data_IF_745150885736
#
_entry.id   IF_745150885736
#
_cell.length_a   1.000
_cell.length_b   1.000
_cell.length_c   1.000
_cell.angle_alpha   90.00
_cell.angle_beta   90.00
_cell.angle_gamma   90.00
#
_symmetry.space_group_name_H-M   'P 1'
#
loop_
_entity.id
_entity.type
_entity.pdbx_description
1 polymer ?
#
# COMPACT_ATOMS: atom_id res chain seq x y z
N UNK A 1 -38.72 28.23 22.82
CA UNK A 1 -37.32 28.16 22.63
C UNK A 1 -36.53 26.89 22.64
N UNK A 2 -36.24 26.08 21.68
CA UNK A 2 -36.05 24.93 21.57
C UNK A 2 -34.34 24.75 20.73
N UNK A 3 -33.60 24.65 21.36
CA UNK A 3 -32.15 24.57 21.27
C UNK A 3 -31.71 22.99 20.95
N UNK A 4 -31.36 23.19 19.32
CA UNK A 4 -30.98 22.32 18.44
C UNK A 4 -29.39 21.76 19.05
N UNK A 5 -28.75 20.93 19.60
CA UNK A 5 -27.40 20.54 20.03
C UNK A 5 -26.94 19.65 18.60
N UNK A 6 -26.76 20.45 17.63
CA UNK A 6 -25.93 19.89 16.52
C UNK A 6 -24.30 19.05 17.04
N UNK A 7 -24.82 17.75 17.59
CA UNK A 7 -23.86 17.17 18.14
C UNK A 7 -22.80 16.16 16.70
N UNK A 8 -22.01 17.36 16.12
CA UNK A 8 -21.33 16.88 14.43
C UNK A 8 -20.82 15.98 14.63
N UNK A 9 -20.82 14.48 14.82
CA UNK A 9 -20.43 13.48 14.56
C UNK A 9 -18.94 13.59 13.89
N UNK A 10 -17.82 13.93 14.82
CA UNK A 10 -16.54 13.79 14.06
C UNK A 10 -16.07 12.55 13.57
N UNK A 11 -15.85 12.55 12.28
CA UNK A 11 -15.70 11.03 11.49
C UNK A 11 -13.95 10.33 12.20
N UNK A 12 -14.73 9.47 13.10
CA UNK A 12 -13.67 8.25 13.42
C UNK A 12 -12.34 8.41 12.23
N UNK A 13 -11.14 8.27 13.15
CA UNK A 13 -9.99 7.84 12.24
C UNK A 13 -10.37 6.00 11.83
N UNK A 14 -9.41 5.98 10.39
CA UNK A 14 -10.04 4.94 9.72
C UNK A 14 -8.55 4.11 10.11
N UNK A 15 -8.14 4.19 10.72
CA UNK A 15 -7.02 2.91 11.47
C UNK A 15 -7.32 2.79 12.73
N UNK A 16 -7.57 1.99 13.72
CA UNK A 16 -7.47 1.49 15.63
C UNK A 16 -6.24 2.23 15.83
N UNK A 17 -6.78 2.57 16.70
CA UNK A 17 -5.90 3.37 18.06
C UNK A 17 -5.14 2.11 19.07
N UNK A 18 -4.09 2.30 19.47
CA UNK A 18 -3.03 2.10 20.01
C UNK A 18 -3.76 1.46 21.24
N UNK A 19 -5.03 1.00 21.57
CA UNK A 19 -5.43 0.65 22.89
C UNK A 19 -6.15 -1.06 22.88
N UNK A 20 -5.63 -1.95 21.43
CA UNK A 20 -6.26 -3.20 21.18
C UNK A 20 -5.54 -4.29 21.45
N UNK A 21 -3.96 -3.69 21.77
CA UNK A 21 -3.17 -5.34 21.42
C UNK A 21 -3.55 -6.28 22.80
N UNK A 22 -4.21 -5.50 23.99
CA UNK A 22 -4.59 -6.46 24.72
C UNK A 22 -5.23 -7.82 25.04
N UNK A 23 -5.95 -7.91 23.86
CA UNK A 23 -6.75 -8.87 23.41
C UNK A 23 -6.47 -10.04 22.67
N UNK A 24 -5.21 -9.62 22.25
CA UNK A 24 -4.35 -10.80 21.50
C UNK A 24 -3.08 -11.61 22.00
N UNK A 25 -2.99 -11.70 23.23
CA UNK A 25 -1.99 -12.59 24.03
C UNK A 25 -2.35 -13.60 24.14
N UNK A 26 -3.30 -13.95 23.92
CA UNK A 26 -3.68 -15.78 24.74
C UNK A 26 -4.20 -16.70 23.48
N UNK A 27 -4.10 -15.92 21.49
CA UNK A 27 -4.84 -16.48 20.55
C UNK A 27 -3.64 -17.40 20.24
N UNK A 28 -4.14 -18.68 19.67
CA UNK A 28 -3.00 -19.77 18.87
C UNK A 28 -3.64 -19.17 17.72
N UNK A 29 -4.63 -18.22 16.61
CA UNK A 29 -5.28 -18.19 15.64
C UNK A 29 -4.21 -16.95 14.93
N UNK A 30 -3.53 -17.12 13.83
CA UNK A 30 -3.17 -16.44 13.34
C UNK A 30 -3.86 -15.86 12.07
N UNK A 31 -3.72 -14.45 11.36
CA UNK A 31 -4.04 -14.60 9.97
C UNK A 31 -3.45 -13.94 9.51
N UNK A 32 -3.01 -14.02 8.27
CA UNK A 32 -1.72 -13.86 6.78
C UNK A 32 -2.51 -12.67 5.99
N UNK A 33 -1.66 -11.61 5.76
CA UNK A 33 -2.82 -10.92 4.12
C UNK A 33 -1.08 -10.75 3.47
N UNK A 34 -1.59 -11.17 2.23
CA UNK A 34 -0.99 -10.68 1.53
C UNK A 34 -1.46 -9.37 0.96
N UNK A 35 -0.97 -8.04 0.67
CA UNK A 35 -0.57 -6.90 1.00
C UNK A 35 -0.80 -6.21 -0.56
N UNK A 36 -0.47 -6.49 -1.86
CA UNK A 36 -0.30 -5.65 -3.26
C UNK A 36 -1.76 -6.15 -3.86
N UNK A 37 -2.94 -5.51 -3.80
CA UNK A 37 -4.07 -6.02 -4.44
C UNK A 37 -5.13 -6.92 -3.20
N UNK A 38 -4.36 -6.85 -2.07
CA UNK A 38 -5.21 -7.92 -1.20
C UNK A 38 -5.74 -6.53 -0.13
N UNK A 39 -4.82 -6.26 0.40
CA UNK A 39 -4.63 -4.91 1.30
C UNK A 39 -5.12 -3.47 0.92
N UNK A 40 -3.96 -3.38 -0.12
CA UNK A 40 -4.03 -2.65 -1.02
C UNK A 40 -4.69 -2.49 -2.32
N UNK A 41 -5.58 -1.94 -2.95
CA UNK A 41 -5.68 -1.62 -4.55
C UNK A 41 -5.13 -1.59 -5.92
N UNK A 42 -3.88 -1.31 -5.67
CA UNK A 42 -3.05 -1.97 -6.18
C UNK A 42 -1.39 -2.30 -6.09
N UNK A 43 -0.44 -2.68 -6.83
CA UNK A 43 0.57 -2.83 -6.02
C UNK A 43 1.59 -1.55 -5.20
N UNK A 44 2.20 -1.93 -4.03
CA UNK A 44 2.93 -0.93 -3.61
C UNK A 44 3.97 -0.17 -3.93
N UNK A 45 4.72 -0.49 -4.72
CA UNK A 45 5.37 -0.38 -6.05
C UNK A 45 5.17 0.83 -6.65
N UNK A 46 4.28 0.58 -7.13
CA UNK A 46 3.27 1.31 -7.87
C UNK A 46 3.24 2.51 -7.11
N UNK A 47 2.51 2.53 -5.97
CA UNK A 47 1.70 3.93 -4.85
C UNK A 47 2.91 4.73 -4.85
N UNK A 48 4.30 4.33 -4.55
CA UNK A 48 5.21 4.53 -3.90
C UNK A 48 6.43 5.03 -5.32
N UNK A 49 6.07 4.49 -6.27
CA UNK A 49 7.15 4.86 -7.77
C UNK A 49 7.26 6.52 -7.36
N UNK A 50 6.26 7.34 -7.67
CA UNK A 50 6.39 8.81 -7.67
C UNK A 50 6.95 9.18 -6.40
N UNK A 51 6.81 9.19 -5.50
CA UNK A 51 7.75 9.41 -3.74
C UNK A 51 9.18 9.11 -4.28
N UNK A 52 9.32 7.67 -4.34
CA UNK A 52 10.65 7.41 -4.40
C UNK A 52 11.62 8.37 -5.89
N UNK A 53 10.82 8.31 -6.47
CA UNK A 53 11.92 9.11 -7.72
C UNK A 53 11.80 10.23 -7.43
N UNK A 54 10.94 10.86 -6.86
CA UNK A 54 11.23 12.46 -6.03
C UNK A 54 12.29 12.90 -5.05
N UNK A 55 12.38 11.70 -4.53
CA UNK A 55 13.52 11.69 -3.40
C UNK A 55 15.17 11.02 -4.19
N UNK A 56 15.22 10.73 -5.28
CA UNK A 56 16.29 10.30 -6.00
C UNK A 56 16.97 8.98 -5.49
N UNK A 57 15.69 7.97 -5.19
CA UNK A 57 15.93 6.66 -4.78
C UNK A 57 15.80 6.26 -5.99
N UNK A 58 14.85 6.00 -6.75
CA UNK A 58 14.53 5.57 -7.77
C UNK A 58 15.19 6.32 -9.28
N UNK A 59 15.19 6.52 -10.34
CA UNK A 59 15.36 6.77 -11.81
C UNK A 59 13.89 6.11 -12.01
N UNK A 60 13.52 7.60 -13.20
CA UNK A 60 12.22 6.69 -14.10
C UNK A 60 12.10 5.77 -14.60
N UNK A 61 13.31 5.68 -15.00
CA UNK A 61 13.40 4.70 -15.78
C UNK A 61 13.19 3.24 -14.98
N UNK A 62 14.06 2.86 -14.17
CA UNK A 62 13.83 2.28 -12.77
C UNK A 62 12.31 2.26 -12.40
N UNK A 63 11.53 3.07 -12.12
CA UNK A 63 9.82 2.99 -11.93
C UNK A 63 9.32 2.20 -13.00
N UNK A 64 9.70 2.58 -14.53
CA UNK A 64 8.94 1.84 -16.06
C UNK A 64 9.50 0.27 -15.68
N UNK A 65 10.74 0.19 -15.49
CA UNK A 65 11.06 -1.35 -15.80
C UNK A 65 10.20 -1.73 -14.36
N UNK A 66 10.00 -1.72 -13.25
CA UNK A 66 9.63 -2.30 -11.83
C UNK A 66 7.58 -1.91 -12.56
N UNK A 67 7.05 -1.79 -13.63
CA UNK A 67 5.85 -1.85 -14.08
C UNK A 67 5.98 -2.94 -15.04
N UNK A 68 6.85 -2.76 -15.34
CA UNK A 68 6.99 -3.69 -16.95
C UNK A 68 7.73 -5.20 -16.54
N UNK A 69 8.40 -5.39 -15.32
CA UNK A 69 8.94 -6.69 -15.07
C UNK A 69 7.46 -7.29 -14.02
N UNK A 70 6.38 -6.39 -13.46
CA UNK A 70 5.18 -6.92 -13.20
C UNK A 70 4.52 -7.69 -14.38
N UNK A 71 4.33 -7.45 -15.12
CA UNK A 71 3.49 -7.93 -16.24
C UNK A 71 3.75 -9.18 -17.07
N UNK A 72 4.75 -10.10 -17.06
CA UNK A 72 4.51 -10.84 -17.71
C UNK A 72 4.54 -12.17 -16.74
N UNK A 73 4.12 -11.60 -15.38
CA UNK A 73 2.87 -12.59 -14.28
C UNK A 73 1.80 -13.31 -14.76
N UNK A 74 0.88 -12.78 -15.64
CA UNK A 74 -0.40 -13.00 -16.05
C UNK A 74 -0.56 -14.30 -16.84
N UNK A 75 0.84 -14.95 -16.82
CA UNK A 75 0.82 -15.95 -18.55
C UNK A 75 1.21 -17.18 -18.53
N UNK A 76 2.24 -17.66 -17.49
CA UNK A 76 3.09 -19.06 -17.20
C UNK A 76 3.20 -19.24 -16.24
N UNK A 77 3.18 -20.63 -15.62
CA UNK A 77 3.74 -21.54 -14.52
C UNK A 77 4.76 -21.20 -13.75
N UNK A 78 5.20 -21.55 -12.35
CA UNK A 78 6.35 -21.47 -11.38
C UNK A 78 7.65 -22.61 -12.47
N UNK A 79 8.67 -22.00 -12.87
CA UNK A 79 9.77 -22.48 -13.22
C UNK A 79 10.80 -21.50 -12.18
N UNK A 80 11.64 -22.26 -12.06
CA UNK A 80 13.09 -22.20 -10.72
C UNK A 80 13.88 -20.81 -11.49
N UNK A 81 13.87 -21.11 -12.96
CA UNK A 81 14.61 -19.98 -13.66
C UNK A 81 14.00 -18.56 -13.69
N UNK A 82 12.29 -18.31 -13.64
CA UNK A 82 11.81 -17.28 -12.94
C UNK A 82 11.68 -16.60 -12.13
N UNK A 83 11.85 -17.61 -11.02
CA UNK A 83 11.44 -17.44 -9.62
C UNK A 83 13.17 -16.71 -9.73
N UNK A 84 14.38 -16.74 -10.45
CA UNK A 84 15.65 -16.58 -10.05
C UNK A 84 15.47 -15.19 -10.72
N UNK A 85 14.95 -15.12 -11.55
CA UNK A 85 15.11 -13.94 -12.61
C UNK A 85 14.75 -12.97 -11.59
N UNK A 86 13.92 -12.61 -11.05
CA UNK A 86 12.55 -12.39 -10.53
C UNK A 86 13.09 -11.70 -9.02
N UNK A 87 14.57 -12.38 -8.68
CA UNK A 87 14.84 -12.10 -7.05
C UNK A 87 15.69 -11.15 -7.61
N UNK A 88 16.44 -11.46 -9.05
CA UNK A 88 17.54 -10.55 -9.80
C UNK A 88 17.21 -9.26 -10.38
N UNK A 89 15.96 -9.05 -10.68
CA UNK A 89 15.74 -7.82 -10.92
C UNK A 89 15.23 -7.37 -9.82
N UNK A 90 14.51 -7.52 -8.70
CA UNK A 90 14.22 -6.87 -7.59
C UNK A 90 15.60 -6.99 -6.91
N UNK A 91 16.63 -7.38 -7.27
CA UNK A 91 17.79 -6.69 -6.44
C UNK A 91 18.63 -5.93 -6.89
N UNK A 92 18.41 -5.81 -8.64
CA UNK A 92 18.98 -4.94 -9.52
C UNK A 92 18.43 -3.09 -9.18
N UNK A 93 16.83 -3.21 -8.80
CA UNK A 93 15.99 -2.34 -9.10
C UNK A 93 16.48 -1.60 -7.39
N UNK A 94 16.55 -2.24 -6.40
CA UNK A 94 17.03 -2.14 -4.88
C UNK A 94 18.04 -1.28 -4.56
N UNK A 95 19.46 -2.09 -5.72
CA UNK A 95 20.74 -2.07 -5.29
C UNK A 95 21.00 -0.50 -4.98
N UNK A 96 21.96 0.07 -4.31
CA UNK A 96 22.22 1.34 -3.71
C UNK A 96 21.20 1.81 -2.70
N UNK A 97 20.49 1.24 -2.78
CA UNK A 97 18.78 2.16 -1.39
C UNK A 97 20.03 2.32 -0.08
N UNK A 98 19.86 3.63 0.58
CA UNK A 98 19.78 3.32 2.07
C UNK A 98 18.54 2.97 2.44
N UNK A 99 18.46 2.05 3.13
CA UNK A 99 17.68 1.36 3.49
C UNK A 99 16.76 2.46 4.72
N UNK A 100 17.38 3.13 5.32
CA UNK A 100 16.72 3.97 6.32
C UNK A 100 16.42 4.81 5.63
N UNK A 101 16.74 5.51 4.53
CA UNK A 101 15.94 6.54 3.77
C UNK A 101 15.03 6.07 2.98
N UNK A 102 15.29 5.26 3.12
CA UNK A 102 14.01 4.86 2.04
C UNK A 102 12.68 4.53 2.78
N UNK A 103 12.92 3.81 4.14
CA UNK A 103 11.76 3.85 5.32
C UNK A 103 11.32 5.16 5.83
N UNK A 104 12.38 5.92 5.41
CA UNK A 104 11.81 7.13 6.22
C UNK A 104 11.08 7.77 5.24
N UNK A 105 11.28 7.89 3.64
CA UNK A 105 10.50 8.46 2.71
C UNK A 105 8.82 7.53 2.20
N UNK A 106 9.39 6.39 2.59
CA UNK A 106 7.59 5.87 2.58
C UNK A 106 6.73 6.17 3.85
N UNK A 107 7.33 6.11 5.22
CA UNK A 107 6.86 6.44 6.22
C UNK A 107 6.29 7.82 5.92
N UNK A 108 7.07 9.33 5.18
CA UNK A 108 6.04 10.22 5.17
C UNK A 108 5.41 10.72 4.35
N UNK A 109 5.30 9.64 3.43
CA UNK A 109 4.17 9.70 1.96
C UNK A 109 3.12 7.97 2.42
N UNK A 110 2.91 7.49 3.47
CA UNK A 110 2.12 6.56 3.81
C UNK A 110 0.69 6.87 3.97
N UNK A 111 0.33 7.89 4.66
CA UNK A 111 -0.75 9.16 4.43
C UNK A 111 -1.72 8.99 3.47
N UNK A 112 -0.48 10.05 2.97
CA UNK A 112 -1.13 10.74 1.18
C UNK A 112 -1.30 9.41 0.29
N UNK A 113 -0.26 8.04 0.30
CA UNK A 113 -0.14 7.69 -0.72
C UNK A 113 -0.46 6.61 -0.93
N UNK A 114 -0.30 5.47 0.44
CA UNK A 114 -0.84 4.61 0.95
C UNK A 114 -2.25 4.34 1.42
N UNK A 115 -2.21 5.21 2.35
CA UNK A 115 -4.01 5.08 3.01
C UNK A 115 -5.04 4.96 2.34
N UNK A 116 -4.80 5.91 1.44
CA UNK A 116 -6.39 5.98 -0.13
C UNK A 116 -6.55 4.82 -0.59
N UNK A 117 -5.55 3.93 -0.75
CA UNK A 117 -5.57 3.21 -1.65
C UNK A 117 -6.00 1.36 -1.07
N UNK A 118 -5.81 1.46 0.47
CA UNK A 118 -6.27 0.04 1.22
C UNK A 118 -7.70 0.27 0.86
N UNK A 119 -8.31 -1.22 0.68
CA UNK A 119 -9.56 -1.70 0.89
C UNK A 119 -10.43 -1.38 1.96
N UNK A 120 -11.48 -1.49 2.09
CA UNK A 120 -12.09 -0.70 3.27
C UNK A 120 -12.44 -2.31 3.62
N UNK A 121 -12.78 -2.98 3.00
CA UNK A 121 -13.19 -4.53 3.13
C UNK A 121 -12.19 -5.04 3.80
N UNK A 122 -10.98 -4.73 3.09
CA UNK A 122 -9.66 -5.54 4.07
C UNK A 122 -9.35 -5.13 5.40
N UNK A 123 -9.45 -3.83 5.78
CA UNK A 123 -9.22 -3.22 7.36
C UNK A 123 -10.24 -3.82 8.01
N UNK A 124 -11.71 -3.91 7.58
CA UNK A 124 -12.78 -4.43 8.37
C UNK A 124 -12.35 -5.62 9.10
N UNK A 125 -11.96 -6.86 7.87
CA UNK A 125 -11.16 -7.96 8.48
C UNK A 125 -10.02 -8.35 9.27
N UNK A 126 -9.14 -7.03 9.38
CA UNK A 126 -8.05 -6.74 9.56
C UNK A 126 -8.80 -6.65 11.14
N UNK A 127 -9.35 -5.64 11.12
CA UNK A 127 -10.52 -5.07 12.68
C UNK A 127 -10.89 -6.16 13.15
N UNK A 128 -11.61 -7.16 12.56
CA UNK A 128 -12.19 -8.28 12.84
C UNK A 128 -11.58 -9.09 13.41
N UNK A 129 -10.73 -9.89 12.75
CA UNK A 129 -9.32 -10.58 13.66
C UNK A 129 -8.92 -10.68 14.51
N UNK A 130 -8.63 -8.95 14.95
CA UNK A 130 -7.81 -8.26 16.11
C UNK A 130 -8.86 -8.45 17.05
N UNK A 131 -10.37 -7.88 16.92
CA UNK A 131 -11.32 -8.05 17.61
C UNK A 131 -11.90 -9.77 18.08
N UNK A 132 -11.08 -10.74 17.37
CA UNK A 132 -11.53 -12.21 17.98
C UNK A 132 -10.33 -12.28 18.53
N UNK A 133 -9.16 -11.78 18.65
CA UNK A 133 -7.73 -12.18 19.59
C UNK A 133 -6.94 -12.52 18.80
N UNK A 134 -7.12 -12.24 17.29
CA UNK A 134 -5.98 -13.35 15.98
C UNK A 134 -5.05 -12.55 16.24
N UNK A 135 -3.64 -12.76 15.74
CA UNK A 135 -2.64 -12.61 15.71
C UNK A 135 -2.50 -11.89 13.80
N UNK A 136 -2.50 -10.34 13.38
CA UNK A 136 -2.61 -10.56 12.17
C UNK A 136 -1.00 -10.02 11.63
N UNK A 137 -1.08 -10.52 10.62
CA UNK A 137 0.68 -10.87 9.84
C UNK A 137 0.67 -9.99 8.71
N UNK A 138 1.25 -9.08 8.11
CA UNK A 138 1.35 -8.83 6.43
C UNK A 138 2.32 -10.24 5.94
N UNK A 139 2.01 -10.93 5.18
CA UNK A 139 3.02 -11.39 4.44
C UNK A 139 3.29 -11.00 2.61
N UNK A 140 4.02 -10.05 2.40
CA UNK A 140 4.46 -9.46 1.04
C UNK A 140 5.37 -9.85 0.55
N UNK A 141 6.12 -9.79 -1.03
CA UNK A 141 7.02 -10.23 -1.68
C UNK A 141 7.49 -8.49 -1.86
N UNK A 142 7.52 -7.51 -1.39
CA UNK A 142 7.87 -6.41 -1.26
C UNK A 142 8.94 -6.20 -0.68
N UNK A 143 9.91 -5.12 -0.49
CA UNK A 143 11.00 -4.94 0.58
C UNK A 143 10.78 -5.06 1.34
N UNK A 144 10.96 -5.48 2.65
CA UNK A 144 11.17 -5.06 4.07
C UNK A 144 10.98 -3.65 4.63
N UNK A 145 11.50 -2.64 3.65
CA UNK A 145 11.87 -0.96 3.61
C UNK A 145 10.45 -0.47 3.30
N UNK A 146 9.89 -0.71 2.38
CA UNK A 146 8.55 -0.77 2.13
C UNK A 146 7.68 -0.95 3.07
N UNK A 147 7.30 -2.43 2.92
CA UNK A 147 6.31 -3.02 4.02
C UNK A 147 6.00 -2.38 5.51
N UNK A 148 7.42 -2.54 5.97
CA UNK A 148 7.51 -1.82 7.35
C UNK A 148 6.82 -0.67 7.68
N UNK A 149 7.17 0.53 7.32
CA UNK A 149 5.98 1.53 7.06
C UNK A 149 4.89 1.37 6.69
N UNK A 150 4.14 0.17 6.01
CA UNK A 150 3.01 0.15 5.91
C UNK A 150 2.10 -0.44 7.47
N UNK A 151 2.93 -2.06 7.67
CA UNK A 151 2.61 -2.20 8.63
C UNK A 151 2.39 -1.52 9.79
N UNK A 152 3.47 -0.66 10.08
CA UNK A 152 3.40 0.41 11.52
C UNK A 152 1.90 1.44 11.06
N UNK A 153 1.60 1.94 9.80
CA UNK A 153 0.32 2.67 9.26
C UNK A 153 -1.14 2.10 9.70
N UNK A 154 -0.82 0.35 9.46
CA UNK A 154 -1.71 -0.20 10.08
C UNK A 154 -2.08 -0.63 11.37
N UNK A 155 -0.97 -0.49 12.07
CA UNK A 155 -1.21 -1.17 13.55
C UNK A 155 -0.52 -2.38 13.55
N UNK A 156 -0.08 -3.02 12.53
CA UNK A 156 0.04 -4.83 12.23
C UNK A 156 1.88 -4.64 12.71
N UNK A 157 1.53 -5.54 13.77
CA UNK A 157 2.86 -4.97 14.70
C UNK A 157 4.08 -6.14 13.75
N UNK A 158 3.78 -7.39 12.90
CA UNK A 158 4.04 -8.53 12.34
C UNK A 158 4.15 -8.59 10.99
N UNK A 159 5.40 -8.57 10.39
CA UNK A 159 5.25 -8.20 8.63
C UNK A 159 6.33 -9.11 8.42
N UNK A 160 6.20 -10.24 7.24
CA UNK A 160 6.79 -10.99 6.29
C UNK A 160 7.00 -10.35 5.44
N UNK A 161 8.06 -10.17 4.58
CA UNK A 161 8.67 -9.59 3.71
C UNK A 161 9.85 -10.07 2.82
N UNK A 162 10.18 -9.64 1.68
CA UNK A 162 11.33 -9.66 0.96
C UNK A 162 12.89 -9.22 1.48
N UNK A 163 13.85 -9.76 2.29
CA UNK A 163 14.77 -8.97 2.62
C UNK A 163 15.76 -9.11 1.75
N UNK A 164 16.00 -7.48 1.54
CA UNK A 164 17.85 -7.51 0.67
C UNK A 164 19.06 -7.54 1.39
N UNK A 165 19.75 -7.67 0.98
CA UNK A 165 21.01 -8.28 1.03
C UNK A 165 21.96 -6.37 1.25
N UNK A 166 22.72 -6.66 2.73
CA UNK A 166 23.44 -4.95 2.17
C UNK A 166 25.17 -5.50 2.58
N UNK A 167 25.41 -4.57 1.67
CA UNK A 167 27.07 -4.33 1.30
C UNK A 167 28.03 -3.21 3.29
N UNK A 168 28.93 -3.40 2.73
CA UNK A 168 29.97 -2.87 4.04
C UNK A 168 29.73 -1.71 4.32
N UNK A 169 29.07 -0.76 3.37
CA UNK A 169 28.83 0.40 3.20
C UNK A 169 27.49 0.36 3.61
N UNK A 170 26.58 -0.34 4.35
CA UNK A 170 25.08 -0.37 4.55
C UNK A 170 24.12 -0.59 3.70
N UNK A 171 24.48 0.41 2.09
CA UNK A 171 23.54 0.19 1.17
C UNK A 171 22.60 -1.02 0.85
N UNK A 172 22.20 -1.14 0.26
CA UNK A 172 21.62 -2.64 -0.43
C UNK A 172 22.69 -2.50 -1.89
N UNK A 173 23.12 -3.86 -1.19
CA UNK A 173 24.06 -4.64 -2.54
C UNK A 173 23.59 -5.26 -3.99
N UNK A 174 22.03 -5.38 -3.68
CA UNK A 174 21.69 -6.05 -4.84
C UNK A 174 21.20 -7.71 -4.86
N UNK A 175 21.86 -7.86 -3.42
CA UNK A 175 21.31 -9.61 -3.46
C UNK A 175 20.27 -9.77 -2.76
N UNK A 176 19.15 -10.64 -2.68
CA UNK A 176 18.02 -11.05 -1.70
C UNK A 176 18.50 -12.79 -0.77
N UNK A 177 18.23 -11.63 0.49
CA UNK A 177 18.70 -13.15 1.58
C UNK A 177 17.13 -13.68 2.06
N UNK A 178 16.41 -13.46 1.38
CA UNK A 178 15.10 -14.46 1.47
C UNK A 178 14.05 -13.50 0.54
N UNK A 179 13.13 -14.23 -0.32
CA UNK A 179 12.78 -13.93 -1.33
C UNK A 179 11.03 -14.42 -0.98
N UNK A 180 10.73 -13.55 -0.67
CA UNK A 180 9.01 -13.87 0.24
C UNK A 180 7.68 -13.81 -0.54
N UNK A 181 8.11 -14.77 -1.67
CA UNK A 181 7.37 -15.50 -3.17
C UNK A 181 6.89 -16.49 -3.13
N UNK A 182 5.48 -17.01 -3.17
CA UNK A 182 5.46 -18.18 -3.50
C UNK A 182 5.69 -19.50 -2.55
N UNK A 183 6.82 -20.08 -2.37
CA UNK A 183 7.20 -20.98 -1.43
C UNK A 183 7.58 -20.62 -0.19
N UNK A 184 8.56 -19.62 -0.23
CA UNK A 184 9.16 -18.98 0.41
C UNK A 184 8.46 -17.91 1.71
N UNK A 185 7.29 -17.21 1.03
CA UNK A 185 6.44 -16.62 1.54
C UNK A 185 5.79 -17.99 2.48
N UNK A 186 5.18 -18.75 2.32
CA UNK A 186 4.53 -20.05 2.90
C UNK A 186 5.69 -20.49 4.13
N UNK A 187 6.91 -20.88 3.92
CA UNK A 187 8.26 -21.10 4.62
C UNK A 187 8.06 -19.91 5.60
N UNK A 188 7.78 -18.82 5.57
CA UNK A 188 8.19 -17.67 6.34
C UNK A 188 7.36 -17.74 6.89
N UNK A 189 5.39 -17.85 6.55
CA UNK A 189 4.31 -18.21 7.68
C UNK A 189 4.57 -18.76 8.42
N UNK A 190 5.24 -20.23 8.32
CA UNK A 190 5.06 -21.36 8.77
C UNK A 190 6.03 -21.32 9.99
N UNK A 191 7.48 -20.79 9.28
CA UNK A 191 8.55 -20.28 10.68
C UNK A 191 7.71 -19.88 11.74
N UNK A 192 7.49 -18.54 11.47
CA UNK A 192 6.74 -17.53 12.26
C UNK A 192 5.63 -18.18 13.12
N UNK A 193 4.36 -19.31 12.44
CA UNK A 193 3.87 -19.68 13.76
C UNK A 193 4.39 -20.81 14.54
N UNK A 194 5.67 -21.42 13.86
CA UNK A 194 5.97 -22.51 14.59
C UNK A 194 6.94 -21.83 15.73
N UNK A 195 7.57 -20.70 15.52
CA UNK A 195 8.01 -19.70 16.73
C UNK A 195 7.23 -18.59 17.21
N UNK A 196 6.01 -18.72 17.63
CA UNK A 196 4.83 -17.85 18.06
C UNK A 196 4.18 -19.23 18.61
N UNK A 197 4.13 -20.43 18.50
CA UNK A 197 2.78 -21.39 19.07
C UNK A 197 1.47 -21.21 18.25
N UNK A 198 1.47 -20.73 17.12
CA UNK A 198 0.00 -20.86 16.20
C UNK A 198 -0.26 -22.07 15.62
N UNK A 199 -1.65 -22.25 15.91
CA UNK A 199 -2.51 -23.64 15.03
C UNK A 199 -2.71 -23.05 13.84
N UNK A 200 -1.60 -23.37 12.61
CA UNK A 200 -1.93 -23.14 11.35
C UNK A 200 -3.36 -23.72 11.14
N UNK A 201 -3.72 -24.71 11.03
CA UNK A 201 -4.94 -25.35 11.16
C UNK A 201 -6.50 -24.55 11.37
N UNK A 202 -6.19 -23.85 12.10
CA UNK A 202 -7.07 -23.14 12.95
C UNK A 202 -7.04 -21.50 12.19
N UNK A 203 -5.86 -20.82 11.53
CA UNK A 203 -5.36 -19.75 10.93
C UNK A 203 -6.00 -19.59 9.52
N UNK A 204 -5.95 -18.08 9.09
CA UNK A 204 -6.20 -17.73 7.75
C UNK A 204 -5.65 -17.20 7.02
N UNK A 205 -5.64 -17.48 5.78
CA UNK A 205 -4.50 -16.53 4.64
C UNK A 205 -5.60 -16.10 3.60
N UNK A 206 -5.07 -14.94 2.99
CA UNK A 206 -5.91 -13.85 2.56
C UNK A 206 -5.19 -13.39 1.07
N UNK A 207 -5.08 -13.45 -0.04
CA UNK A 207 -4.58 -13.32 -1.19
C UNK A 207 -5.46 -13.14 -2.61
N UNK A 208 -4.68 -12.04 -3.44
CA UNK A 208 -5.58 -12.28 -4.41
C UNK A 208 -4.51 -13.44 -5.91
N UNK A 209 -3.65 -13.73 -5.52
CA UNK A 209 -2.90 -14.30 -6.81
C UNK A 209 -2.27 -15.67 -6.35
N UNK A 210 -2.42 -16.58 -7.40
CA UNK A 210 -2.02 -18.12 -7.61
C UNK A 210 -0.51 -18.19 -7.33
N UNK A 211 0.12 -17.36 -6.99
CA UNK A 211 1.94 -17.46 -6.82
C UNK A 211 1.83 -17.97 -5.10
N UNK A 212 0.62 -17.38 -4.47
CA UNK A 212 0.60 -17.42 -3.02
C UNK A 212 -0.37 -19.05 -2.61
N UNK A 213 -0.41 -19.99 -3.32
CA UNK A 213 -1.28 -20.66 -3.43
C UNK A 213 -0.34 -21.72 -2.33
N UNK A 214 1.03 -22.06 -1.69
CA UNK A 214 1.69 -22.43 -1.03
C UNK A 214 1.11 -22.09 0.45
N UNK A 215 0.92 -20.47 0.21
CA UNK A 215 0.99 -19.92 1.79
C UNK A 215 -0.81 -20.62 1.90
N UNK A 216 -1.83 -20.50 1.31
CA UNK A 216 -2.95 -20.59 1.11
C UNK A 216 -3.36 -22.40 1.63
N UNK A 217 -2.55 -23.33 1.14
CA UNK A 217 -2.47 -24.28 1.31
C UNK A 217 -1.95 -24.74 2.85
N UNK A 218 -1.63 -23.60 3.32
CA UNK A 218 -0.66 -24.05 4.55
C UNK A 218 -1.83 -24.15 5.73
N UNK A 219 -2.98 -23.27 5.76
CA UNK A 219 -3.51 -22.96 6.73
C UNK A 219 -5.53 -23.48 6.78
N UNK A 220 -6.09 -23.44 7.41
CA UNK A 220 -7.02 -24.65 7.45
C UNK A 220 -7.56 -23.46 7.30
N UNK A 221 -8.13 -22.11 6.94
CA UNK A 221 -9.02 -21.15 6.40
C UNK A 221 -8.63 -20.36 5.09
N UNK A 222 -8.09 -20.92 3.91
CA UNK A 222 -8.12 -20.43 3.21
C UNK A 222 -8.24 -19.43 1.92
N UNK A 223 -8.28 -17.78 1.87
CA UNK A 223 -9.66 -16.77 1.38
C UNK A 223 -8.95 -16.29 0.49
N UNK A 224 -9.81 -16.49 -0.82
CA UNK A 224 -9.34 -15.86 -2.46
C UNK A 224 -9.94 -14.25 -2.46
N UNK A 225 -8.82 -13.03 -2.35
CA UNK A 225 -9.44 -11.37 -2.35
C UNK A 225 -9.22 -11.48 -3.48
N UNK A 226 -10.20 -10.97 -4.17
CA UNK A 226 -10.18 -10.28 -5.88
C UNK A 226 -9.16 -11.52 -6.74
N UNK A 227 -9.74 -12.42 -6.77
CA UNK A 227 -8.80 -13.68 -7.25
C UNK A 227 -8.16 -13.17 -8.57
N UNK A 228 -6.89 -13.47 -8.75
CA UNK A 228 -6.60 -13.74 -10.34
C UNK A 228 -7.16 -14.94 -10.94
N UNK A 229 -6.80 -15.13 -12.66
CA UNK A 229 -8.10 -16.17 -12.88
C UNK A 229 -7.57 -17.55 -12.37
N UNK A 230 -6.56 -17.79 -12.54
CA UNK A 230 -5.79 -19.29 -11.78
C UNK A 230 -6.67 -19.68 -10.31
N UNK A 231 -6.01 -18.52 -9.72
CA UNK A 231 -6.38 -18.73 -8.28
C UNK A 231 -8.52 -18.98 -8.15
N UNK A 232 -8.76 -18.35 -8.87
CA UNK A 232 -10.45 -17.92 -8.93
C UNK A 232 -10.75 -19.28 -8.99
N UNK A 233 -10.23 -20.13 -10.50
CA UNK A 233 -10.44 -21.75 -10.71
C UNK A 233 -10.23 -22.34 -9.54
N UNK A 234 -8.74 -22.43 -8.74
CA UNK A 234 -9.03 -23.57 -7.61
C UNK A 234 -9.98 -23.21 -6.56
N UNK A 235 -9.85 -21.73 -6.18
CA UNK A 235 -10.71 -21.70 -5.22
C UNK A 235 -12.45 -21.67 -5.56
N UNK A 236 -12.67 -22.13 -6.80
CA UNK A 236 -14.45 -22.30 -7.05
C UNK A 236 -14.10 -24.12 -6.97
N UNK A 237 -12.63 -24.68 -7.02
CA UNK A 237 -12.92 -26.92 -7.08
C UNK A 237 -12.53 -26.75 -5.65
N UNK A 238 -11.66 -26.45 -4.81
CA UNK A 238 -11.79 -26.17 -3.26
C UNK A 238 -12.83 -25.94 -2.76
N UNK A 239 -13.81 -25.23 -3.43
CA UNK A 239 -14.70 -24.20 -2.41
C UNK A 239 -14.33 -23.86 -1.70
N UNK A 240 -13.03 -22.76 -1.93
CA UNK A 240 -12.77 -22.00 -0.92
C UNK A 240 -13.63 -20.57 -1.21
N UNK A 241 -13.37 -19.73 -0.05
CA UNK A 241 -14.77 -18.16 0.09
C UNK A 241 -13.56 -17.18 -0.93
N UNK A 242 -14.28 -16.99 -1.77
CA UNK A 242 -13.88 -15.65 -2.34
C UNK A 242 -14.58 -14.61 -2.10
N UNK A 243 -13.74 -13.52 -1.80
CA UNK A 243 -14.39 -12.22 -1.65
C UNK A 243 -13.94 -11.57 -2.77
N UNK A 244 -14.96 -10.14 -2.86
CA UNK A 244 -14.88 -8.94 -3.82
C UNK A 244 -14.44 -8.09 -3.09
N UNK A 245 -13.46 -7.46 -3.19
CA UNK A 245 -12.87 -6.01 -2.71
C UNK A 245 -13.19 -4.79 -3.43
N UNK A 246 -14.13 -3.89 -3.53
CA UNK A 246 -14.47 -2.54 -4.46
C UNK A 246 -14.28 -1.19 -4.13
N UNK A 247 -14.03 -1.03 -2.71
CA UNK A 247 -14.55 0.04 -1.76
C UNK A 247 -12.85 0.30 -1.13
N UNK A 248 -12.15 1.61 -1.37
CA UNK A 248 -11.00 1.98 -1.12
C UNK A 248 -11.47 3.20 0.02
N UNK A 249 -10.48 3.63 0.94
CA UNK A 249 -10.51 4.56 1.93
C UNK A 249 -10.51 5.95 1.45
N UNK A 250 -11.57 6.84 1.72
CA UNK A 250 -11.54 7.98 0.92
C UNK A 250 -11.09 8.90 2.01
N UNK A 251 -10.22 9.26 1.46
CA UNK A 251 -9.90 11.08 2.24
C UNK A 251 -10.09 11.56 1.99
N UNK A 252 -10.95 12.45 3.10
CA UNK A 252 -11.51 13.67 2.34
C UNK A 252 -10.31 14.75 2.66
N UNK A 253 -9.52 15.26 1.25
CA UNK A 253 -9.35 16.12 1.05
C UNK A 253 -9.94 17.13 1.63
N UNK A 254 -9.17 17.69 2.74
CA UNK A 254 -9.62 18.83 2.91
C UNK A 254 -9.06 19.98 1.83
N UNK A 255 -9.59 20.24 0.79
CA UNK A 255 -9.52 21.21 -0.26
C UNK A 255 -9.08 22.70 0.82
N UNK A 256 -7.80 23.20 0.81
CA UNK A 256 -7.39 24.16 1.48
C UNK A 256 -7.93 24.51 0.32
N UNK A 257 -8.81 25.76 0.79
CA UNK A 257 -9.60 26.85 -0.11
C UNK A 257 -8.22 27.91 -0.07
N UNK A 258 -7.60 27.58 -1.51
CA UNK A 258 -6.60 28.76 -1.07
C UNK A 258 -7.89 30.02 -1.73
N UNK A 259 -8.13 30.35 -0.89
CA UNK A 259 -9.43 32.16 -1.25
C UNK A 259 -7.85 32.44 -1.93
N UNK A 260 -8.24 32.70 -3.36
CA UNK A 260 -8.02 33.63 -4.13
C UNK A 260 -8.01 35.04 -3.70
N UNK A 261 -7.66 35.65 -3.22
CA UNK A 261 -8.04 37.12 -3.02
C UNK A 261 -7.93 37.79 -4.62
N UNK A 262 -9.42 37.58 -5.17
CA UNK A 262 -9.53 38.45 -5.96
C UNK A 262 -8.73 39.31 -6.69
N UNK A 263 -7.75 39.41 -7.46
CA UNK A 263 -7.56 40.79 -7.75
C UNK A 263 -8.82 41.43 -8.25
N UNK A 264 -8.80 42.31 -7.71
CA UNK A 264 -10.30 43.46 -8.17
C UNK A 264 -9.17 43.79 -9.40
N UNK A 265 -9.49 43.94 -10.39
CA UNK A 265 -9.14 44.90 -11.83
C UNK A 265 -8.80 46.38 -11.16
N UNK A 266 -7.57 47.12 -11.01
CA UNK A 266 -7.95 48.46 -10.89
C UNK A 266 -7.77 48.84 -12.29
N UNK A 267 -8.81 48.65 -13.01
CA UNK A 267 -9.41 49.23 -14.25
C UNK A 267 -10.65 50.57 -14.55
N UNK A 268 -10.60 50.94 -13.80
CA UNK A 268 -11.48 52.03 -13.59
C UNK A 268 -11.09 53.20 -13.50
N UNK A 269 -9.67 53.51 -13.41
CA UNK A 269 -8.75 54.80 -12.85
C UNK A 269 -8.81 55.74 -14.28
N UNK A 270 -8.37 54.45 -15.67
CA UNK A 270 -7.36 55.08 -16.79
C UNK A 270 -8.52 55.70 -17.77
N UNK A 271 -9.75 55.92 -17.69
CA UNK A 271 -10.54 56.28 -18.30
C UNK A 271 -10.85 57.54 -18.68
N UNK A 272 -11.03 58.18 -18.27
CA UNK A 272 -11.09 59.67 -18.12
C UNK A 272 -10.16 60.07 -18.65
N UNK A 273 -8.75 60.18 -18.89
CA UNK A 273 -7.57 61.37 -18.87
C UNK A 273 -7.76 60.73 -20.33
N UNK A 274 -8.16 60.15 -21.52
CA UNK A 274 -7.91 60.28 -22.93
C UNK A 274 -8.94 60.88 -23.57
N UNK A 275 -9.79 61.09 -22.99
CA UNK A 275 -11.09 61.84 -23.98
C UNK A 275 -10.99 63.20 -23.88
N UNK A 276 -10.02 63.92 -22.83
CA UNK A 276 -10.10 65.52 -22.28
C UNK A 276 -8.87 65.87 -24.02
N UNK A 277 -7.79 64.77 -24.61
CA UNK A 277 -7.27 65.25 -25.30
C UNK A 277 -7.32 65.31 -26.50
N UNK A 278 -8.64 64.31 -27.34
CA UNK A 278 -8.71 64.60 -28.43
C UNK A 278 -9.80 65.57 -29.27
N UNK A 279 -9.99 66.16 -28.15
CA UNK A 279 -10.96 67.14 -28.72
C UNK A 279 -9.85 68.87 -28.85
N UNK A 280 -8.33 69.11 -28.85
CA UNK A 280 -7.73 69.70 -29.03
C UNK A 280 -7.24 70.19 -30.26
N UNK A 281 -7.42 68.81 -31.16
CA UNK A 281 -6.41 69.17 -32.47
C UNK A 281 -8.00 68.73 -33.90
N UNK A 282 -8.64 69.92 -33.69
CA UNK A 282 -9.12 70.39 -35.33
C UNK A 282 -8.92 71.48 -35.52
N UNK A 283 -8.02 71.89 -36.18
CA UNK A 283 -8.11 73.54 -36.98
C UNK A 283 -9.01 73.66 -37.99
N UNK A 284 -9.78 74.74 -37.54
CA UNK A 284 -10.71 75.25 -38.86
C UNK A 284 -10.30 75.21 -40.49
N UNK A 285 -10.21 74.75 -41.33
CA UNK A 285 -11.30 75.52 -42.51
C UNK A 285 -12.31 74.80 -43.16
#
# INVERSE_FOLDING_TARGET
MTTHNDNIDSPKPPFPGKNRQALAEDSHIAAFFDLDKTILATASAMALSTPLVHAGVMSRWDSLRATIVQLPYLFTGADDDRMRSMMHALGELTRGWDPQYVEKIVNSVTSSSIAPLCYRQALALIDHHRLLGHHVVIASASPMEIVRPIAHLLSIPDALSTIVGRGQDGLVDGTITHFNHGIGKAEACKKLADERGWDLSESYAYTDSVSDLPMLELVGHPQAVNPDRSLAAIAREREWPIHTFTQTVRIRSRKRTRMTLAMIPLALVGGIGIGYWARRSIPSK
#
